data_IF_138567471148
#
_entry.id   IF_138567471148
#
_cell.length_a   1.000
_cell.length_b   1.000
_cell.length_c   1.000
_cell.angle_alpha   90.00
_cell.angle_beta   90.00
_cell.angle_gamma   90.00
#
_symmetry.space_group_name_H-M   'P 1'
#
loop_
_entity.id
_entity.type
_entity.pdbx_description
1 polymer ?
#
# COMPACT_ATOMS: atom_id res chain seq x y z
N UNK A 1 3.99 15.87 -1.10
CA UNK A 1 3.89 14.20 -0.43
C UNK A 1 4.70 13.39 -1.48
N UNK A 2 4.72 12.04 -1.42
CA UNK A 2 5.10 11.15 -2.60
C UNK A 2 3.58 10.99 -3.47
N UNK A 3 3.70 10.98 -4.25
CA UNK A 3 3.37 11.06 -5.85
C UNK A 3 2.63 9.43 -5.81
N UNK A 4 2.85 9.04 -4.55
CA UNK A 4 1.96 7.41 -4.39
C UNK A 4 1.15 7.56 -3.33
N UNK A 5 1.62 8.48 -2.78
CA UNK A 5 0.33 8.62 -1.04
C UNK A 5 -0.85 8.96 -1.44
N UNK A 6 -0.89 10.05 -2.66
CA UNK A 6 -2.13 10.62 -2.95
C UNK A 6 -3.01 9.78 -3.93
N UNK A 7 -2.36 8.55 -3.92
CA UNK A 7 -3.49 7.60 -4.55
C UNK A 7 -4.04 6.21 -3.80
N UNK A 8 -3.70 6.43 -2.46
CA UNK A 8 -4.10 5.17 -1.56
C UNK A 8 -5.31 5.52 -1.21
N UNK A 9 -6.31 4.55 -1.38
CA UNK A 9 -7.86 5.03 -0.59
C UNK A 9 -8.20 5.65 0.58
N UNK A 10 -9.06 6.14 0.71
CA UNK A 10 -9.36 6.69 2.39
C UNK A 10 -9.64 5.79 3.00
N UNK A 11 -10.15 5.02 3.18
CA UNK A 11 -11.09 4.25 4.21
C UNK A 11 -10.35 2.67 3.96
N UNK A 12 -10.37 2.26 6.09
CA UNK A 12 -9.59 2.99 6.84
C UNK A 12 -8.29 3.82 6.82
N UNK A 13 -8.11 4.79 7.66
CA UNK A 13 -7.00 5.59 7.53
C UNK A 13 -5.79 4.64 7.74
N UNK A 14 -5.02 4.00 7.00
CA UNK A 14 -3.48 3.86 7.01
C UNK A 14 -2.61 3.66 8.13
N UNK A 15 -2.10 5.18 7.91
CA UNK A 15 -1.85 5.95 9.13
C UNK A 15 -1.75 5.85 10.01
N UNK A 16 -3.71 6.11 10.87
CA UNK A 16 -3.88 6.10 11.74
C UNK A 16 -3.87 4.73 12.63
N UNK A 17 -4.00 3.80 11.93
CA UNK A 17 -4.10 2.29 12.02
C UNK A 17 -2.48 2.45 12.57
N UNK A 18 -1.93 2.33 11.73
CA UNK A 18 -0.24 2.23 12.37
C UNK A 18 0.00 2.87 13.30
N UNK A 19 0.03 4.47 13.05
CA UNK A 19 0.33 4.80 14.40
C UNK A 19 -0.24 4.27 15.78
N UNK A 20 -1.31 4.23 15.88
CA UNK A 20 -2.01 3.71 17.61
C UNK A 20 -1.77 2.51 17.60
N UNK A 21 -1.31 1.39 16.50
CA UNK A 21 -1.14 0.06 16.80
C UNK A 21 0.39 0.50 17.58
N UNK A 22 1.50 1.08 17.04
CA UNK A 22 2.11 1.17 17.29
C UNK A 22 2.56 1.48 18.70
N UNK A 23 1.41 2.68 19.60
CA UNK A 23 1.79 3.42 20.88
C UNK A 23 1.04 2.44 21.42
N UNK A 24 -0.18 1.42 21.47
CA UNK A 24 -0.88 0.29 22.22
C UNK A 24 0.16 -0.37 22.23
N UNK A 25 0.91 -0.98 21.35
CA UNK A 25 1.94 -1.79 21.76
C UNK A 25 3.00 -1.27 22.84
N UNK A 26 3.81 0.02 22.64
CA UNK A 26 4.32 0.53 23.47
C UNK A 26 4.09 0.54 24.79
N UNK A 27 2.48 0.74 24.46
CA UNK A 27 1.94 1.27 26.11
C UNK A 27 1.94 0.12 27.02
N UNK A 28 1.56 -1.17 26.44
CA UNK A 28 0.97 -2.49 26.58
C UNK A 28 2.34 -3.15 27.43
N UNK A 29 3.66 -2.71 26.72
CA UNK A 29 4.99 -3.59 27.00
C UNK A 29 5.54 -2.55 28.24
N UNK A 30 4.94 -1.11 28.22
CA UNK A 30 5.82 -0.77 29.56
C UNK A 30 4.78 -0.78 30.73
N UNK A 31 3.90 -1.52 30.70
CA UNK A 31 2.58 -1.62 31.68
C UNK A 31 2.97 -3.18 32.21
N UNK A 32 3.35 -3.71 31.74
CA UNK A 32 3.79 -5.51 31.72
C UNK A 32 4.61 -4.97 33.11
N UNK A 33 4.43 -6.31 34.14
CA UNK A 33 4.67 -6.28 35.60
C UNK A 33 5.96 -6.25 35.37
N UNK A 34 6.66 -7.20 34.57
CA UNK A 34 8.06 -7.64 34.14
C UNK A 34 8.89 -6.74 33.68
N UNK A 35 8.33 -5.39 33.22
CA UNK A 35 8.90 -4.00 32.96
C UNK A 35 9.52 -3.58 34.63
N UNK A 36 10.98 -3.24 33.92
CA UNK A 36 11.98 -3.34 34.85
C UNK A 36 12.76 -1.59 34.37
N UNK A 37 12.24 -0.89 33.97
CA UNK A 37 11.87 0.27 33.91
C UNK A 37 11.74 1.27 35.14
N UNK A 38 12.52 2.48 35.21
CA UNK A 38 11.69 3.20 36.29
C UNK A 38 10.46 3.72 35.96
N UNK A 39 9.45 4.79 37.37
CA UNK A 39 8.15 4.62 37.06
C UNK A 39 7.96 5.86 35.76
N UNK A 40 8.99 6.87 36.40
CA UNK A 40 9.26 8.64 36.19
C UNK A 40 9.94 8.21 34.18
N UNK A 41 10.73 7.35 33.96
CA UNK A 41 10.66 6.87 32.88
C UNK A 41 9.35 6.40 31.87
N UNK A 42 8.83 5.39 32.65
CA UNK A 42 7.59 4.96 31.89
C UNK A 42 6.41 5.89 31.81
N UNK A 43 6.39 6.68 32.86
CA UNK A 43 5.68 7.77 32.56
C UNK A 43 5.88 8.68 31.54
N UNK A 44 7.34 9.11 31.12
CA UNK A 44 7.52 9.93 29.80
C UNK A 44 7.51 9.31 28.48
N UNK A 45 7.94 7.73 29.29
CA UNK A 45 7.91 7.16 27.08
C UNK A 45 5.92 6.51 26.83
N UNK A 46 5.54 7.18 27.77
CA UNK A 46 3.62 6.84 27.69
C UNK A 46 2.93 7.90 27.29
N UNK A 47 3.48 8.87 28.03
CA UNK A 47 3.31 10.12 27.67
C UNK A 47 3.77 10.11 25.59
N UNK A 48 5.01 10.05 25.71
CA UNK A 48 5.88 10.30 24.12
C UNK A 48 4.93 9.37 23.27
N UNK A 49 4.01 8.16 23.43
CA UNK A 49 3.42 7.28 23.15
C UNK A 49 2.44 7.65 22.86
N UNK A 50 1.43 8.59 23.72
CA UNK A 50 0.13 9.27 23.17
C UNK A 50 0.43 10.30 22.54
N UNK A 51 1.62 10.90 22.49
CA UNK A 51 1.75 12.41 21.95
C UNK A 51 2.22 11.85 20.42
N UNK A 52 2.78 10.84 20.09
CA UNK A 52 3.66 10.31 18.77
C UNK A 52 1.71 10.03 17.89
N UNK A 53 0.88 8.87 18.61
CA UNK A 53 -0.43 8.79 17.79
C UNK A 53 -1.49 9.84 17.47
N UNK A 54 -1.36 10.60 18.82
CA UNK A 54 -2.08 12.03 18.55
C UNK A 54 -1.90 12.86 17.40
N UNK A 55 -0.35 12.88 17.40
CA UNK A 55 -0.18 13.98 16.47
C UNK A 55 -0.34 13.65 14.52
N UNK A 56 -0.03 12.30 14.51
CA UNK A 56 -0.16 11.57 13.00
C UNK A 56 -1.74 11.92 12.88
N UNK A 57 -2.44 10.98 13.94
CA UNK A 57 -4.07 11.22 14.01
C UNK A 57 -4.55 12.49 13.11
N UNK A 58 -4.15 13.85 13.91
CA UNK A 58 -4.58 14.93 14.01
C UNK A 58 -3.88 15.53 12.36
N UNK A 59 -2.61 15.01 12.04
CA UNK A 59 -1.75 15.34 11.12
C UNK A 59 -2.78 14.78 9.65
N UNK A 60 -3.12 13.57 9.62
CA UNK A 60 -4.23 13.24 8.45
C UNK A 60 -5.70 14.05 8.44
N UNK A 61 -6.13 14.53 9.63
CA UNK A 61 -7.24 15.70 9.50
C UNK A 61 -6.75 17.19 9.07
N UNK A 62 -5.68 17.32 9.24
CA UNK A 62 -5.39 18.92 9.38
C UNK A 62 -4.47 18.62 7.88
N UNK A 63 -4.12 18.06 7.29
CA UNK A 63 -3.67 17.50 5.98
C UNK A 63 -5.09 17.26 4.82
N UNK A 64 -5.88 17.28 5.13
CA UNK A 64 -7.38 17.04 4.46
C UNK A 64 -7.19 15.59 3.80
N UNK A 65 -6.46 14.77 4.31
CA UNK A 65 -6.07 13.47 3.72
C UNK A 65 -6.99 12.45 3.92
N UNK A 66 -7.94 12.34 5.32
CA UNK A 66 -8.78 11.67 5.95
C UNK A 66 -9.99 11.91 6.41
N UNK A 67 -11.28 11.71 6.45
CA UNK A 67 -12.30 11.77 7.17
C UNK A 67 -12.51 11.50 8.94
N UNK A 68 -12.81 12.24 9.51
CA UNK A 68 -13.17 11.87 10.85
C UNK A 68 -13.33 10.21 11.10
N UNK A 69 -13.97 9.33 9.99
CA UNK A 69 -14.59 7.95 10.44
C UNK A 69 -13.31 7.12 9.51
N UNK A 70 -13.07 7.86 9.05
CA UNK A 70 -11.50 6.48 8.40
C UNK A 70 -10.72 6.38 9.73
N UNK A 71 -10.55 7.95 10.02
CA UNK A 71 -9.27 7.80 11.08
C UNK A 71 -9.60 7.52 12.60
N UNK A 72 -10.79 7.41 12.73
CA UNK A 72 -11.83 6.42 13.91
C UNK A 72 -11.83 5.04 14.10
N UNK A 73 -12.05 4.33 12.35
CA UNK A 73 -11.95 3.18 11.95
C UNK A 73 -10.78 2.71 11.98
N UNK A 74 -9.78 3.43 11.41
CA UNK A 74 -8.69 3.30 11.30
C UNK A 74 -7.61 2.76 12.98
N UNK A 75 -8.06 3.77 13.42
CA UNK A 75 -7.62 3.89 15.02
C UNK A 75 -8.09 2.41 15.83
N UNK A 76 -9.57 2.36 15.74
CA UNK A 76 -9.76 0.56 16.76
C UNK A 76 -9.42 -0.22 15.88
N UNK A 77 -9.09 0.14 14.69
CA UNK A 77 -8.12 -1.38 13.92
C UNK A 77 -7.08 -1.69 14.51
N UNK A 78 -6.45 -0.57 14.14
CA UNK A 78 -4.51 -0.22 14.73
C UNK A 78 -4.72 -0.76 16.29
N UNK A 79 -5.45 -0.40 17.12
CA UNK A 79 -5.14 -0.90 18.44
C UNK A 79 -5.69 -2.50 18.76
N UNK A 80 -6.97 -3.12 18.27
CA UNK A 80 -7.45 -4.50 17.76
C UNK A 80 -6.35 -5.77 17.98
N UNK A 81 -5.63 -4.72 16.54
CA UNK A 81 -4.76 -5.69 16.22
C UNK A 81 -3.22 -6.03 16.63
N UNK A 82 -3.31 -5.20 17.42
CA UNK A 82 -2.33 -4.80 18.71
C UNK A 82 -2.44 -6.05 19.45
N UNK A 83 -3.81 -5.74 20.00
CA UNK A 83 -4.17 -6.48 21.19
C UNK A 83 -4.17 -7.62 21.01
N UNK A 84 -5.12 -8.02 19.97
CA UNK A 84 -4.54 -9.64 19.34
C UNK A 84 -3.31 -9.90 19.20
N UNK A 85 -2.43 -9.54 18.74
CA UNK A 85 -0.79 -9.57 18.74
C UNK A 85 -0.02 -9.58 19.63
N UNK A 86 -0.37 -8.69 20.87
CA UNK A 86 0.24 -8.92 22.45
C UNK A 86 -0.21 -10.37 23.55
N UNK A 87 -1.86 -10.76 22.97
CA UNK A 87 -1.94 -11.63 23.96
C UNK A 87 -1.74 -13.03 22.66
N UNK A 88 -1.67 -13.59 21.74
CA UNK A 88 -2.08 -14.49 20.63
C UNK A 88 -0.62 -14.81 20.07
N UNK A 89 0.51 -13.45 20.10
CA UNK A 89 1.81 -13.55 19.43
C UNK A 89 2.57 -14.82 19.96
N UNK A 90 2.58 -14.81 21.55
CA UNK A 90 3.64 -15.35 22.39
C UNK A 90 3.10 -17.21 22.57
N UNK A 91 2.02 -17.01 22.28
CA UNK A 91 1.40 -18.69 21.88
C UNK A 91 2.00 -19.31 20.24
N UNK A 92 1.83 -18.30 19.71
CA UNK A 92 2.02 -18.68 18.72
C UNK A 92 4.13 -18.54 17.98
N UNK A 93 4.78 -17.72 18.59
CA UNK A 93 5.67 -17.90 18.40
C UNK A 93 6.50 -18.94 19.02
N UNK A 94 6.16 -19.70 20.24
CA UNK A 94 6.17 -20.66 21.16
C UNK A 94 5.76 -21.69 20.11
N UNK A 95 4.53 -22.16 19.60
CA UNK A 95 4.28 -22.84 18.38
C UNK A 95 5.11 -23.26 17.03
N UNK A 96 5.42 -22.06 16.98
CA UNK A 96 6.82 -21.97 15.79
C UNK A 96 7.91 -22.67 15.69
N UNK A 97 8.46 -21.89 17.14
CA UNK A 97 9.94 -22.27 18.11
C UNK A 97 10.04 -24.03 17.74
N UNK A 98 8.57 -24.50 19.15
CA UNK A 98 8.54 -25.84 19.27
C UNK A 98 7.94 -26.61 17.55
N UNK A 99 7.44 -26.16 16.83
CA UNK A 99 6.65 -26.89 15.64
C UNK A 99 7.70 -27.57 14.56
N UNK A 100 6.94 -28.81 14.58
CA UNK A 100 7.64 -29.54 12.66
C UNK A 100 7.51 -28.29 11.91
N UNK A 101 8.15 -28.49 10.76
CA UNK A 101 8.52 -28.13 9.73
C UNK A 101 7.13 -27.58 8.86
N UNK A 102 6.31 -28.74 9.42
CA UNK A 102 4.98 -28.21 8.33
C UNK A 102 4.18 -26.63 9.45
N UNK A 103 4.60 -26.18 10.51
CA UNK A 103 3.99 -25.26 11.09
C UNK A 103 4.00 -24.27 10.44
N UNK A 104 5.62 -23.99 9.95
CA UNK A 104 5.79 -22.43 8.88
C UNK A 104 5.37 -22.68 7.72
N UNK A 105 5.20 -24.08 7.20
CA UNK A 105 4.49 -24.38 5.80
C UNK A 105 3.25 -23.96 5.95
N UNK A 106 2.30 -24.47 6.53
CA UNK A 106 0.92 -24.18 6.67
C UNK A 106 0.69 -22.50 7.06
N UNK A 107 1.66 -22.16 7.98
CA UNK A 107 1.92 -20.53 8.33
C UNK A 107 1.76 -19.93 7.03
N UNK A 108 2.90 -20.33 5.80
CA UNK A 108 2.99 -19.81 4.52
C UNK A 108 2.11 -19.70 3.50
N UNK A 109 1.16 -21.20 3.92
CA UNK A 109 -0.19 -21.66 2.85
C UNK A 109 -1.33 -20.25 3.19
N UNK A 110 -1.14 -20.42 4.84
CA UNK A 110 -2.35 -19.08 5.10
C UNK A 110 -2.40 -18.00 3.89
N UNK A 111 -0.88 -17.10 4.37
CA UNK A 111 -0.46 -16.51 4.04
C UNK A 111 -0.69 -16.04 2.24
N UNK A 112 0.04 -17.11 2.10
CA UNK A 112 -0.59 -17.07 0.36
C UNK A 112 -1.97 -17.01 0.22
N UNK A 113 -2.95 -17.67 0.56
CA UNK A 113 -4.11 -17.35 0.14
C UNK A 113 -5.11 -15.88 1.05
N UNK A 114 -4.09 -15.69 1.84
CA UNK A 114 -4.46 -14.41 1.60
C UNK A 114 -4.35 -12.99 1.15
N UNK A 115 -2.83 -13.25 0.53
CA UNK A 115 -2.83 -12.62 -1.20
C UNK A 115 -3.40 -12.90 -1.99
N UNK A 116 -3.93 -14.31 -2.06
CA UNK A 116 -5.29 -14.77 -3.19
C UNK A 116 -6.18 -14.24 -3.17
N UNK A 117 -7.15 -13.53 -1.74
CA UNK A 117 -8.34 -13.40 -1.15
C UNK A 117 -8.28 -11.71 -1.28
N UNK A 118 -6.92 -11.07 -1.32
CA UNK A 118 -6.86 -9.62 -1.22
C UNK A 118 -7.50 -9.08 -2.24
N UNK A 119 -8.49 -8.00 -1.73
CA UNK A 119 -9.18 -7.36 -2.33
C UNK A 119 -8.71 -6.81 -4.03
N UNK A 120 -8.96 -6.97 -5.07
CA UNK A 120 -8.79 -5.95 -6.14
C UNK A 120 -8.74 -4.58 -6.13
N UNK A 121 -8.20 -3.63 -5.90
CA UNK A 121 -8.61 -2.37 -5.72
C UNK A 121 -9.30 -1.46 -6.40
N UNK A 122 -9.90 -0.79 -6.85
CA UNK A 122 -10.75 -0.15 -8.15
C UNK A 122 -10.11 0.37 -8.76
N UNK A 123 -8.91 1.32 -8.92
CA UNK A 123 -7.99 1.73 -9.04
C UNK A 123 -6.54 1.31 -8.98
N UNK A 124 -5.83 1.50 -10.18
CA UNK A 124 -4.45 1.09 -9.97
C UNK A 124 -3.45 2.00 -8.95
N UNK A 125 -3.65 1.31 -7.43
CA UNK A 125 -2.86 1.66 -6.75
C UNK A 125 -1.57 0.74 -6.28
N UNK A 126 -0.52 1.27 -5.22
CA UNK A 126 0.81 0.51 -5.11
C UNK A 126 0.49 -0.53 -3.68
N UNK A 127 -0.72 -0.34 -3.22
CA UNK A 127 -1.57 -1.15 -2.35
C UNK A 127 -1.04 -2.75 -1.90
N UNK A 128 -1.17 -3.48 -3.40
CA UNK A 128 -1.58 -4.53 -3.59
C UNK A 128 -0.17 -5.47 -3.66
N UNK A 129 0.80 -4.00 -4.05
CA UNK A 129 2.13 -4.61 -4.34
C UNK A 129 3.26 -4.63 -3.16
N UNK A 130 2.64 -3.65 -1.77
CA UNK A 130 3.23 -3.52 -0.92
C UNK A 130 2.40 -4.60 0.00
N UNK A 131 1.00 -4.96 -0.06
CA UNK A 131 0.96 -5.84 0.57
C UNK A 131 1.53 -7.15 0.28
N UNK A 132 1.51 -7.64 -0.80
CA UNK A 132 2.65 -8.66 -1.35
C UNK A 132 4.20 -9.19 -0.68
N UNK A 133 4.64 -6.97 -0.56
CA UNK A 133 5.98 -7.45 -0.39
C UNK A 133 6.29 -7.77 1.48
N UNK A 134 5.28 -6.57 2.36
CA UNK A 134 5.05 -7.59 3.59
C UNK A 134 4.55 -8.87 3.60
N UNK A 135 3.66 -9.43 3.15
CA UNK A 135 3.10 -10.85 3.26
C UNK A 135 4.66 -11.68 3.12
N UNK A 136 5.52 -11.58 2.12
CA UNK A 136 6.69 -12.14 1.84
C UNK A 136 7.65 -12.22 3.29
N UNK A 137 7.20 -10.95 3.48
CA UNK A 137 8.40 -10.71 4.61
C UNK A 137 8.18 -11.31 6.12
N UNK A 138 6.75 -11.79 6.00
CA UNK A 138 5.88 -12.29 7.28
C UNK A 138 6.39 -13.84 6.97
N UNK A 139 6.00 -14.29 5.99
CA UNK A 139 6.80 -15.81 5.37
C UNK A 139 7.82 -16.21 5.80
N UNK A 140 9.21 -15.28 5.51
CA UNK A 140 10.39 -15.45 5.75
C UNK A 140 10.66 -15.26 6.91
N UNK A 141 10.23 -14.65 7.71
CA UNK A 141 10.30 -14.28 9.15
C UNK A 141 9.69 -15.51 10.52
N UNK A 142 8.52 -16.02 9.79
CA UNK A 142 7.96 -17.29 10.38
C UNK A 142 9.09 -18.82 10.04
N UNK A 143 9.65 -19.02 8.69
CA UNK A 143 10.61 -19.86 8.50
C UNK A 143 11.94 -19.31 9.13
N UNK A 144 12.33 -18.30 9.26
CA UNK A 144 13.07 -17.71 9.54
C UNK A 144 13.35 -17.99 11.38
N UNK A 145 12.72 -17.58 12.69
CA UNK A 145 12.33 -18.07 13.65
C UNK A 145 12.39 -19.39 13.84
N UNK A 146 11.38 -20.32 13.33
CA UNK A 146 11.50 -21.92 13.19
C UNK A 146 13.14 -22.10 13.26
N UNK A 147 14.14 -21.63 12.06
CA UNK A 147 15.10 -22.00 12.04
C UNK A 147 15.93 -21.60 13.04
N UNK A 148 15.97 -20.84 13.85
CA UNK A 148 16.64 -20.22 14.90
C UNK A 148 16.16 -20.76 16.06
N UNK A 149 14.91 -21.28 16.55
CA UNK A 149 14.58 -21.94 17.10
C UNK A 149 15.16 -23.68 17.55
N UNK A 150 15.33 -24.00 16.14
CA UNK A 150 16.00 -25.66 15.97
C UNK A 150 17.82 -25.88 15.46
N UNK A 151 18.26 -24.52 15.60
CA UNK A 151 19.77 -24.54 15.29
C UNK A 151 20.74 -24.05 16.67
N UNK A 152 21.81 -24.26 16.39
CA UNK A 152 22.91 -23.46 17.72
C UNK A 152 22.85 -22.50 17.86
N UNK A 153 21.87 -21.62 16.62
CA UNK A 153 22.00 -19.82 16.86
C UNK A 153 20.85 -19.60 18.20
N UNK A 154 19.99 -20.63 18.88
CA UNK A 154 18.90 -20.37 19.69
C UNK A 154 19.73 -19.55 20.44
N UNK A 155 21.45 -20.52 21.50
CA UNK A 155 21.78 -19.67 21.80
C UNK A 155 22.91 -18.57 21.61
N UNK A 156 22.78 -17.92 20.52
CA UNK A 156 23.46 -17.26 19.74
C UNK A 156 22.66 -15.67 20.01
N UNK A 157 21.43 -15.63 19.82
CA UNK A 157 20.49 -14.77 20.22
C UNK A 157 19.98 -14.19 22.02
N UNK A 158 20.06 -15.06 22.64
CA UNK A 158 20.35 -15.33 24.07
C UNK A 158 21.33 -14.04 24.63
N UNK A 159 22.43 -14.63 23.95
CA UNK A 159 23.88 -13.78 23.91
C UNK A 159 24.50 -12.34 23.37
N UNK A 160 23.39 -12.44 21.95
CA UNK A 160 23.58 -10.85 21.58
C UNK A 160 23.44 -10.01 22.67
N UNK A 161 22.42 -9.64 23.68
CA UNK A 161 22.35 -8.70 24.82
C UNK A 161 23.90 -8.85 25.98
N UNK A 162 24.48 -9.69 25.71
CA UNK A 162 25.67 -9.69 26.79
C UNK A 162 27.00 -9.40 26.07
N UNK A 163 27.47 -9.32 25.01
CA UNK A 163 28.39 -8.83 24.61
C UNK A 163 29.06 -6.97 23.97
N UNK A 164 29.97 -7.26 25.28
CA UNK A 164 30.91 -6.20 25.05
C UNK A 164 30.55 -5.38 23.65
N UNK A 165 30.05 -3.95 23.89
CA UNK A 165 29.81 -2.83 22.81
C UNK A 165 31.02 -2.47 22.04
N UNK A 166 31.82 -3.13 21.67
CA UNK A 166 32.80 -2.79 20.69
C UNK A 166 32.27 -2.30 19.22
N UNK A 167 32.20 -0.92 19.21
CA UNK A 167 31.45 -0.04 18.05
C UNK A 167 31.81 -0.47 16.71
N UNK A 168 33.08 -1.12 16.52
CA UNK A 168 33.42 -1.36 15.22
C UNK A 168 32.60 -2.54 14.60
N UNK A 169 32.49 -4.20 15.67
CA UNK A 169 31.56 -4.91 15.61
C UNK A 169 30.70 -4.89 15.08
N UNK A 170 29.85 -4.01 15.86
CA UNK A 170 28.56 -3.41 15.20
C UNK A 170 28.49 -2.99 13.73
N UNK A 171 29.52 -2.37 13.79
CA UNK A 171 29.47 -1.54 11.94
C UNK A 171 29.77 -2.51 11.32
N UNK A 172 30.68 -3.59 11.65
CA UNK A 172 30.86 -4.85 10.89
C UNK A 172 29.89 -5.78 10.44
N UNK A 173 29.05 -6.20 11.56
CA UNK A 173 27.64 -6.25 11.30
C UNK A 173 26.71 -6.02 9.87
N UNK A 174 26.50 -4.72 10.89
CA UNK A 174 25.69 -3.48 9.70
C UNK A 174 26.14 -3.78 8.26
N UNK A 175 27.21 -3.56 8.00
CA UNK A 175 27.73 -3.84 6.55
C UNK A 175 27.67 -4.92 5.80
N UNK A 176 28.00 -6.12 6.89
CA UNK A 176 27.79 -7.78 6.50
C UNK A 176 26.22 -7.87 6.43
N UNK A 177 25.70 -7.17 6.88
CA UNK A 177 24.20 -7.51 6.73
C UNK A 177 23.52 -7.03 5.78
N UNK A 178 24.17 -5.66 5.66
CA UNK A 178 23.36 -5.29 4.27
C UNK A 178 23.93 -5.64 3.22
N UNK A 179 25.54 -5.93 2.43
CA UNK A 179 26.17 -6.25 1.75
C UNK A 179 25.14 -7.89 1.22
N UNK A 180 24.72 -8.32 2.53
CA UNK A 180 24.21 -9.99 2.04
C UNK A 180 22.73 -9.66 1.43
N UNK A 181 22.11 -8.35 1.78
CA UNK A 181 20.54 -7.85 1.53
C UNK A 181 20.92 -8.08 0.19
N UNK A 182 21.62 -6.86 -0.24
CA UNK A 182 21.93 -7.04 -1.70
C UNK A 182 22.25 -7.49 -2.77
N UNK A 183 23.65 -8.91 -2.35
CA UNK A 183 23.36 -9.56 -2.82
C UNK A 183 22.23 -10.83 -3.35
N UNK A 184 21.65 -10.68 -2.28
CA UNK A 184 20.10 -11.65 -2.27
C UNK A 184 19.38 -10.91 -3.62
N UNK A 185 19.21 -9.44 -3.00
CA UNK A 185 18.30 -9.09 -3.96
C UNK A 185 18.80 -9.06 -5.75
N UNK A 186 20.10 -8.80 -5.54
CA UNK A 186 20.18 -8.10 -6.88
C UNK A 186 20.57 -9.59 -7.59
N UNK A 187 20.65 -10.90 -7.37
CA UNK A 187 20.89 -12.08 -7.71
C UNK A 187 19.41 -12.84 -7.86
N UNK A 188 18.51 -12.71 -6.63
CA UNK A 188 16.85 -13.23 -6.84
C UNK A 188 16.22 -12.49 -8.10
N UNK A 189 16.16 -11.37 -7.90
CA UNK A 189 15.28 -10.38 -8.98
C UNK A 189 15.68 -11.07 -10.23
N UNK A 190 16.40 -10.79 -10.94
CA UNK A 190 16.76 -11.42 -12.67
C UNK A 190 16.90 -13.29 -12.31
N UNK A 191 17.11 -13.93 -11.16
CA UNK A 191 16.79 -15.05 -11.38
C UNK A 191 15.44 -15.80 -12.00
N UNK A 192 14.50 -15.24 -10.52
CA UNK A 192 13.49 -15.27 -10.71
C UNK A 192 12.40 -14.89 -11.99
N UNK A 193 12.81 -13.49 -12.74
CA UNK A 193 12.18 -13.06 -13.54
C UNK A 193 12.32 -14.10 -14.97
N UNK A 194 13.34 -14.86 -15.16
CA UNK A 194 13.63 -15.62 -15.93
C UNK A 194 13.57 -16.90 -15.60
N UNK A 195 13.18 -17.37 -14.77
CA UNK A 195 12.60 -19.00 -14.72
C UNK A 195 11.41 -18.61 -14.70
N UNK A 196 10.66 -18.30 -13.59
CA UNK A 196 9.38 -17.87 -13.31
C UNK A 196 8.34 -17.70 -14.43
N UNK A 197 8.43 -17.42 -15.78
CA UNK A 197 7.87 -17.37 -16.29
C UNK A 197 7.70 -19.06 -17.35
N UNK A 198 8.77 -20.05 -17.13
CA UNK A 198 8.75 -21.23 -17.52
C UNK A 198 7.55 -21.72 -16.64
N UNK A 199 7.95 -21.67 -15.56
CA UNK A 199 7.08 -22.41 -14.20
C UNK A 199 5.55 -21.83 -14.64
N UNK A 200 5.41 -20.80 -14.95
CA UNK A 200 3.92 -20.42 -15.34
C UNK A 200 3.43 -21.06 -16.07
N UNK A 201 4.14 -20.77 -17.05
CA UNK A 201 3.48 -22.03 -18.27
C UNK A 201 3.08 -23.57 -18.18
N UNK A 202 3.84 -23.61 -17.78
CA UNK A 202 3.74 -25.49 -17.32
C UNK A 202 2.74 -25.51 -16.36
N UNK A 203 2.43 -24.35 -15.14
CA UNK A 203 1.10 -24.36 -14.37
C UNK A 203 -0.35 -24.41 -15.02
N UNK A 204 -0.14 -22.68 -16.10
CA UNK A 204 -1.20 -22.63 -16.59
C UNK A 204 -1.60 -24.09 -17.78
N UNK A 205 -0.75 -24.53 -18.14
CA UNK A 205 -0.67 -25.87 -19.31
C UNK A 205 -1.50 -27.16 -18.06
N UNK A 206 -1.91 -27.09 -16.88
CA UNK A 206 -2.26 -27.72 -15.69
C UNK A 206 -3.94 -27.11 -15.36
N UNK A 207 -4.18 -25.94 -16.11
CA UNK A 207 -5.69 -25.16 -15.94
C UNK A 207 -5.89 -24.38 -14.84
N UNK A 208 -4.50 -24.36 -14.03
CA UNK A 208 -4.58 -23.42 -12.61
C UNK A 208 -4.34 -21.87 -13.17
N UNK A 209 -5.18 -21.16 -13.96
CA UNK A 209 -4.72 -19.97 -14.65
C UNK A 209 -5.09 -19.51 -13.45
N UNK A 210 -4.60 -17.91 -12.54
CA UNK A 210 -5.41 -17.03 -11.84
C UNK A 210 -5.30 -15.50 -12.31
N UNK A 211 -6.00 -14.90 -13.53
CA UNK A 211 -6.25 -13.87 -13.90
C UNK A 211 -6.82 -12.58 -13.15
N UNK A 212 -5.10 -11.80 -13.34
CA UNK A 212 -6.12 -10.26 -12.09
C UNK A 212 -6.13 -9.44 -13.35
N UNK A 213 -6.93 -8.59 -13.25
CA UNK A 213 -7.24 -7.52 -13.69
C UNK A 213 -6.22 -6.55 -13.91
N UNK A 214 -5.12 -6.17 -13.47
CA UNK A 214 -4.48 -5.55 -13.59
C UNK A 214 -2.74 -6.07 -13.98
N UNK A 215 -2.86 -7.10 -14.52
CA UNK A 215 -1.60 -8.02 -14.56
C UNK A 215 -1.90 -9.06 -16.25
N UNK A 216 -0.84 -8.73 -16.63
CA UNK A 216 -0.56 -9.62 -17.36
C UNK A 216 -0.58 -11.24 -17.44
N UNK A 217 -1.23 -12.03 -17.87
CA UNK A 217 -0.83 -13.34 -17.17
C UNK A 217 0.44 -13.93 -18.35
N UNK A 218 0.89 -15.29 -17.85
CA UNK A 218 2.59 -15.98 -18.52
C UNK A 218 2.26 -16.18 -19.92
N UNK A 219 0.81 -16.72 -20.45
CA UNK A 219 0.53 -16.82 -21.47
C UNK A 219 0.37 -16.02 -23.12
N UNK A 220 0.29 -14.48 -22.17
CA UNK A 220 0.39 -12.86 -23.12
C UNK A 220 1.78 -12.46 -23.20
N UNK A 221 3.17 -13.03 -22.98
CA UNK A 221 4.14 -12.40 -22.95
C UNK A 221 5.23 -13.46 -23.17
N UNK A 222 6.04 -13.40 -23.87
CA UNK A 222 7.75 -13.65 -23.97
C UNK A 222 8.41 -13.69 -23.18
N UNK A 223 8.79 -13.03 -22.54
CA UNK A 223 10.15 -12.30 -21.87
C UNK A 223 9.52 -10.60 -20.69
N UNK A 224 9.92 -10.69 -19.98
CA UNK A 224 9.77 -9.68 -18.97
C UNK A 224 10.83 -8.36 -19.29
N UNK A 225 10.39 -7.02 -19.83
CA UNK A 225 11.78 -6.32 -20.26
C UNK A 225 13.06 -6.63 -19.20
N UNK A 226 14.29 -6.51 -19.41
CA UNK A 226 15.33 -5.79 -18.09
C UNK A 226 14.92 -4.58 -18.38
N UNK A 227 14.61 -3.99 -16.85
CA UNK A 227 14.57 -2.70 -16.63
C UNK A 227 12.50 -2.26 -16.26
N UNK A 228 11.91 -3.57 -16.08
CA UNK A 228 10.82 -3.08 -15.21
C UNK A 228 10.99 -3.37 -13.52
N UNK A 229 10.52 -1.78 -13.36
CA UNK A 229 10.80 -1.18 -11.90
C UNK A 229 10.01 -2.15 -11.10
N UNK A 230 10.29 -3.15 -10.74
CA UNK A 230 9.72 -4.05 -9.93
C UNK A 230 8.85 -3.74 -8.27
N UNK A 231 10.25 -2.47 -7.75
CA UNK A 231 9.85 -1.81 -6.47
C UNK A 231 9.85 -0.45 -7.12
N UNK A 232 8.66 0.08 -6.85
CA UNK A 232 9.23 1.65 -6.29
C UNK A 232 9.87 2.39 -4.74
N UNK A 233 9.93 1.12 -4.27
CA UNK A 233 10.46 1.63 -2.35
C UNK A 233 12.27 1.53 -2.65
N UNK A 234 12.58 0.68 -3.27
CA UNK A 234 14.03 0.31 -3.22
C UNK A 234 14.50 0.84 -4.58
N UNK A 235 15.80 2.34 -4.90
CA UNK A 235 16.90 2.09 -6.01
C UNK A 235 17.24 1.10 -6.35
N UNK A 236 17.67 0.96 -7.64
CA UNK A 236 18.17 0.04 -8.35
C UNK A 236 19.47 0.52 -8.22
N UNK A 237 20.49 -0.58 -8.17
CA UNK A 237 22.04 -0.21 -7.69
C UNK A 237 22.40 1.00 -9.35
N UNK A 238 21.61 0.71 -10.08
CA UNK A 238 21.84 1.96 -11.33
C UNK A 238 21.40 2.84 -11.01
N UNK A 239 20.55 3.58 -10.27
CA UNK A 239 19.93 4.91 -9.17
C UNK A 239 20.50 5.53 -8.97
N UNK A 240 21.83 4.70 -7.77
CA UNK A 240 22.45 5.06 -6.71
C UNK A 240 23.15 6.30 -6.91
N UNK A 241 24.47 5.92 -8.53
CA UNK A 241 24.88 7.68 -8.77
C UNK A 241 24.27 8.84 -8.82
N UNK A 242 22.62 8.83 -9.38
CA UNK A 242 21.97 9.82 -9.11
C UNK A 242 21.03 10.51 -7.95
N UNK A 243 21.29 9.32 -7.01
CA UNK A 243 20.49 9.74 -5.52
C UNK A 243 22.04 10.14 -4.96
N UNK A 244 23.26 10.08 -5.31
CA UNK A 244 24.39 10.37 -4.69
C UNK A 244 24.23 11.61 -4.97
N UNK A 245 24.30 11.96 -6.52
CA UNK A 245 23.79 13.81 -7.03
C UNK A 245 23.08 14.19 -6.59
N UNK A 246 21.95 13.66 -6.28
CA UNK A 246 20.48 14.75 -5.40
C UNK A 246 20.52 14.76 -4.43
N UNK A 247 21.64 14.14 -3.73
CA UNK A 247 21.67 14.58 -2.30
C UNK A 247 22.78 15.84 -2.18
N UNK A 248 23.62 15.82 -3.30
CA UNK A 248 24.94 16.80 -3.76
C UNK A 248 24.10 18.27 -4.40
N UNK A 249 23.26 18.22 -4.94
CA UNK A 249 22.59 19.37 -5.11
C UNK A 249 20.58 19.39 -5.04
N UNK A 250 20.70 19.46 -3.20
CA UNK A 250 19.12 19.17 -3.37
C UNK A 250 17.99 20.59 -3.94
N UNK A 251 18.61 21.37 -4.66
CA UNK A 251 17.86 22.42 -5.68
C UNK A 251 17.42 21.89 -6.58
N UNK A 252 17.82 20.92 -7.59
CA UNK A 252 17.39 20.12 -9.06
C UNK A 252 16.47 19.33 -8.92
N UNK A 253 15.48 19.30 -7.63
CA UNK A 253 14.69 18.53 -7.41
C UNK A 253 13.37 19.56 -7.52
N UNK A 254 12.96 19.68 -8.88
CA UNK A 254 12.01 19.98 -9.05
C UNK A 254 10.79 18.91 -8.47
N UNK A 255 10.08 18.79 -7.68
CA UNK A 255 9.39 18.41 -7.15
C UNK A 255 8.04 19.34 -7.12
N UNK A 256 7.43 19.17 -8.62
CA UNK A 256 6.34 19.85 -9.45
C UNK A 256 5.34 19.35 -8.46
N UNK A 257 4.82 19.83 -7.32
CA UNK A 257 3.45 19.73 -6.55
C UNK A 257 2.61 19.62 -7.79
N UNK A 258 2.06 18.22 -7.96
CA UNK A 258 1.36 18.16 -9.02
C UNK A 258 -0.09 18.72 -8.70
N UNK A 259 -0.57 19.96 -9.06
CA UNK A 259 -1.90 20.57 -9.04
C UNK A 259 -2.64 20.26 -10.06
N UNK A 260 -3.41 19.02 -9.33
CA UNK A 260 -4.15 18.56 -10.51
C UNK A 260 -4.69 16.92 -10.43
N UNK A 261 -5.36 16.59 -10.69
CA UNK A 261 -6.15 14.94 -10.08
C UNK A 261 -4.82 14.12 -10.87
N UNK A 262 -5.10 13.17 -10.01
CA UNK A 262 -3.74 11.83 -9.69
C UNK A 262 -4.58 11.03 -10.05
N UNK A 263 -5.47 10.75 -9.82
CA UNK A 263 -6.07 9.50 -9.37
C UNK A 263 -7.12 9.69 -10.39
N UNK A 264 -7.70 8.81 -10.93
CA UNK A 264 -9.12 8.48 -11.75
C UNK A 264 -10.16 8.92 -10.76
N UNK A 265 -10.27 8.22 -9.16
CA UNK A 265 -11.17 9.46 -8.08
C UNK A 265 -11.23 10.61 -8.01
N UNK A 266 -9.61 11.53 -8.40
CA UNK A 266 -9.90 12.53 -8.44
C UNK A 266 -10.16 13.26 -9.75
N UNK A 267 -10.21 13.01 -10.76
CA UNK A 267 -10.17 12.96 -11.91
C UNK A 267 -11.84 13.18 -11.72
N UNK A 268 -12.61 11.78 -11.45
CA UNK A 268 -14.42 11.77 -11.37
C UNK A 268 -15.08 13.17 -10.68
N UNK A 269 -14.10 13.03 -9.51
CA UNK A 269 -14.02 14.68 -8.78
C UNK A 269 -14.33 15.88 -9.17
N UNK A 270 -13.30 15.60 -9.51
CA UNK A 270 -13.02 17.16 -10.39
C UNK A 270 -14.38 17.16 -11.61
N UNK A 271 -14.22 15.97 -12.39
CA UNK A 271 -15.47 16.04 -13.65
C UNK A 271 -16.99 16.36 -12.03
N UNK A 272 -16.89 16.50 -11.46
CA UNK A 272 -18.13 16.26 -10.77
C UNK A 272 -18.42 17.67 -9.71
N UNK A 273 -17.01 18.29 -9.99
CA UNK A 273 -17.21 19.61 -9.25
C UNK A 273 -17.48 20.81 -10.46
N UNK A 274 -16.65 20.35 -11.60
CA UNK A 274 -17.06 21.01 -12.36
C UNK A 274 -18.67 21.03 -12.93
N UNK A 275 -19.63 19.69 -13.14
CA UNK A 275 -20.61 19.81 -13.44
C UNK A 275 -21.46 20.18 -12.22
N UNK A 276 -21.29 20.20 -11.21
CA UNK A 276 -21.76 20.89 -9.82
C UNK A 276 -21.75 22.55 -10.44
N UNK A 277 -21.11 22.93 -10.34
CA UNK A 277 -20.53 24.48 -11.00
C UNK A 277 -21.29 25.23 -11.84
N UNK A 278 -21.61 24.10 -13.29
CA UNK A 278 -22.52 24.48 -14.12
C UNK A 278 -24.12 24.25 -13.52
N UNK A 279 -24.32 23.47 -12.80
CA UNK A 279 -25.72 23.64 -12.69
C UNK A 279 -25.91 24.65 -11.53
N UNK A 280 -25.07 25.17 -10.62
CA UNK A 280 -25.33 25.99 -10.13
C UNK A 280 -25.10 27.62 -10.95
N UNK A 281 -24.45 27.64 -11.57
CA UNK A 281 -24.15 29.00 -12.76
C UNK A 281 -25.27 29.20 -13.48
N UNK A 282 -26.08 27.81 -14.36
CA UNK A 282 -27.31 28.21 -14.79
C UNK A 282 -28.60 28.39 -13.64
N UNK A 283 -28.61 27.65 -12.77
CA UNK A 283 -29.39 28.23 -11.40
C UNK A 283 -29.73 29.41 -11.33
N UNK A 284 -28.61 29.89 -10.68
CA UNK A 284 -28.33 31.71 -10.74
C UNK A 284 -28.83 32.53 -12.02
N UNK A 285 -28.44 32.03 -13.49
CA UNK A 285 -29.04 33.02 -14.23
C UNK A 285 -30.56 32.79 -14.49
N UNK A 286 -30.93 31.76 -14.31
CA UNK A 286 -32.28 31.36 -14.03
C UNK A 286 -33.07 32.37 -13.30
N UNK A 287 -32.74 32.64 -11.41
CA UNK A 287 -33.07 33.52 -10.88
C UNK A 287 -32.79 35.32 -11.15
N UNK A 288 -32.01 35.39 -12.34
CA UNK A 288 -31.97 36.97 -12.52
C UNK A 288 -32.76 37.33 -13.78
N UNK A 289 -33.25 36.18 -14.58
CA UNK A 289 -34.58 36.45 -15.45
C UNK A 289 -35.95 36.11 -14.81
N UNK A 290 -35.39 35.80 -13.71
CA UNK A 290 -37.12 35.96 -12.89
C UNK A 290 -37.88 37.33 -12.04
N UNK A 291 -36.70 38.28 -11.75
CA UNK A 291 -36.61 39.56 -11.05
C UNK A 291 -36.78 40.88 -12.33
N UNK A 292 -37.88 40.46 -12.69
CA UNK A 292 -37.93 41.83 -13.23
C UNK A 292 -39.85 41.48 -14.23
N UNK A 293 -40.83 41.95 -12.91
CA UNK A 293 -42.20 42.04 -12.92
C UNK A 293 -42.81 42.02 -11.62
N UNK A 294 -44.00 42.32 -11.32
CA UNK A 294 -44.50 42.77 -10.18
C UNK A 294 -44.61 42.53 -8.49
N UNK A 295 -43.88 43.89 -8.62
CA UNK A 295 -45.32 44.62 -7.15
C UNK A 295 -46.30 44.48 -7.41
N UNK A 296 -46.96 43.23 -6.50
CA UNK A 296 -47.74 43.53 -5.49
C UNK A 296 -48.54 42.72 -4.61
N UNK A 297 -48.50 42.71 -3.16
CA UNK A 297 -49.70 42.70 -2.09
C UNK A 297 -49.85 41.48 -2.11
N UNK A 298 -49.76 41.06 -0.56
CA UNK A 298 -50.56 40.50 0.41
C UNK A 298 -51.07 38.40 0.13
N UNK A 299 -50.47 37.98 1.39
CA UNK A 299 -51.28 36.09 1.63
C UNK A 299 -50.38 35.40 2.34
N UNK A 300 -50.77 35.54 3.48
CA UNK A 300 -50.73 34.40 4.18
C UNK A 300 -50.49 32.84 4.43
N UNK A 301 -49.81 32.42 5.30
CA UNK A 301 -49.92 31.18 5.83
C UNK A 301 -49.26 29.83 4.73
N UNK A 302 -48.64 28.70 5.10
CA UNK A 302 -48.43 28.13 6.12
C UNK A 302 -47.35 27.32 6.31
N UNK A 303 -46.52 27.23 7.50
CA UNK A 303 -45.28 26.35 7.47
C UNK A 303 -45.68 24.99 8.08
N UNK A 304 -45.50 24.02 6.76
CA UNK A 304 -45.65 22.68 7.52
C UNK A 304 -44.47 22.00 6.35
N UNK A 305 -43.64 21.06 7.44
CA UNK A 305 -42.95 19.72 6.98
C UNK A 305 -43.09 18.56 6.40
N UNK A 306 -42.40 18.65 5.62
CA UNK A 306 -41.79 17.15 5.67
C UNK A 306 -41.67 16.74 4.10
N UNK A 307 -40.46 15.60 4.13
CA UNK A 307 -40.23 14.16 3.03
C UNK A 307 -39.61 14.52 2.17
N UNK A 308 -38.24 14.27 2.00
CA UNK A 308 -37.88 12.97 0.85
C UNK A 308 -36.90 13.74 0.16
N UNK A 309 -35.33 13.53 0.39
CA UNK A 309 -34.37 13.34 -1.03
C UNK A 309 -34.24 11.93 -1.68
N UNK A 310 -35.03 12.31 -2.60
CA UNK A 310 -35.93 11.53 -3.65
C UNK A 310 -34.04 11.23 -4.37
N UNK A 311 -33.50 10.17 -4.46
CA UNK A 311 -32.38 9.86 -5.34
C UNK A 311 -33.03 9.36 -6.60
N UNK A 312 -32.74 10.49 -7.74
CA UNK A 312 -33.06 9.72 -8.79
C UNK A 312 -31.91 9.02 -9.43
N UNK A 313 -32.07 7.56 -9.19
CA UNK A 313 -31.32 6.83 -10.14
C UNK A 313 -31.95 6.61 -11.85
N UNK A 314 -30.84 7.28 -12.62
CA UNK A 314 -31.51 6.74 -13.95
C UNK A 314 -31.35 5.62 -14.29
N UNK A 315 -32.08 4.67 -14.59
CA UNK A 315 -32.42 3.48 -15.21
C UNK A 315 -31.94 3.54 -16.59
N UNK A 316 -30.68 2.50 -16.70
CA UNK A 316 -29.92 2.89 -18.13
C UNK A 316 -31.03 1.67 -18.77
N UNK A 317 -31.97 2.24 -19.90
CA UNK A 317 -32.60 1.13 -20.60
C UNK A 317 -32.06 0.51 -21.62
N UNK A 318 -32.44 -0.57 -21.73
CA UNK A 318 -32.00 -2.20 -22.57
C UNK A 318 -32.15 -1.70 -24.09
N UNK A 319 -30.85 -1.58 -24.43
CA UNK A 319 -30.62 -1.86 -25.67
C UNK A 319 -31.65 -2.94 -26.40
N UNK A 320 -32.27 -2.83 -27.25
CA UNK A 320 -32.75 -3.87 -28.08
C UNK A 320 -31.85 -4.01 -28.94
N UNK A 321 -31.78 -4.92 -29.46
CA UNK A 321 -31.08 -5.21 -31.04
C UNK A 321 -31.85 -5.91 -32.24
N UNK A 322 -32.52 -4.47 -33.28
CA UNK A 322 -32.26 -4.77 -34.50
C UNK A 322 -33.07 -3.31 -34.47
N UNK A 323 -32.00 -2.70 -35.40
CA UNK A 323 -32.07 -1.52 -36.19
C UNK A 323 -30.61 -2.03 -36.96
N UNK A 324 -30.37 -2.18 -38.57
CA UNK A 324 -29.47 -2.43 -39.65
C UNK A 324 -28.36 -1.26 -39.55
N UNK A 325 -26.85 -1.69 -38.96
CA UNK A 325 -25.76 -0.81 -39.58
C UNK A 325 -26.19 0.74 -39.85
N UNK A 326 -25.94 1.79 -39.00
CA UNK A 326 -25.44 3.00 -39.12
C UNK A 326 -24.23 3.32 -37.95
N UNK A 327 -23.18 3.45 -38.67
CA UNK A 327 -22.32 3.69 -37.76
C UNK A 327 -22.12 5.29 -36.55
N UNK A 328 -21.17 5.11 -35.79
CA UNK A 328 -21.72 6.31 -34.66
C UNK A 328 -21.35 7.76 -35.75
N UNK A 329 -20.99 7.90 -36.56
CA UNK A 329 -20.42 9.33 -37.33
C UNK A 329 -21.90 9.69 -38.07
N UNK A 330 -22.98 8.49 -38.66
CA UNK A 330 -24.15 9.17 -39.09
C UNK A 330 -25.28 10.04 -38.17
N UNK A 331 -25.14 9.51 -36.89
CA UNK A 331 -26.10 10.47 -35.97
C UNK A 331 -25.03 12.04 -36.05
N UNK A 332 -24.14 11.92 -35.86
CA UNK A 332 -23.31 13.43 -35.40
C UNK A 332 -23.57 14.05 -37.06
N UNK A 333 -23.68 13.85 -38.39
CA UNK A 333 -23.90 15.03 -38.68
C UNK A 333 -25.22 15.68 -38.67
N UNK A 334 -26.54 14.89 -38.20
CA UNK A 334 -27.94 15.11 -38.38
C UNK A 334 -28.15 15.74 -37.31
N UNK A 335 -27.44 15.98 -35.96
CA UNK A 335 -27.84 16.59 -35.11
C UNK A 335 -26.51 18.18 -35.10
N UNK A 336 -26.19 17.94 -36.03
CA UNK A 336 -24.97 19.38 -35.99
C UNK A 336 -26.28 20.64 -36.55
N UNK A 337 -27.16 20.04 -37.82
CA UNK A 337 -28.14 20.91 -38.37
C UNK A 337 -28.82 21.28 -37.86
N UNK A 338 -29.63 20.65 -36.58
CA UNK A 338 -30.95 20.93 -35.43
C UNK A 338 -30.58 21.89 -34.24
N UNK A 339 -29.34 21.99 -34.41
CA UNK A 339 -29.24 23.32 -33.11
C UNK A 339 -29.26 22.50 -31.77
N UNK A 340 -29.77 21.93 -31.74
CA UNK A 340 -30.13 20.99 -30.41
C UNK A 340 -29.07 21.10 -29.39
N UNK A 341 -29.27 21.93 -27.90
CA UNK A 341 -28.04 22.70 -27.27
C UNK A 341 -27.50 21.05 -26.50
N UNK A 342 -28.38 20.16 -26.33
CA UNK A 342 -27.73 18.94 -25.70
C UNK A 342 -27.06 17.94 -25.92
N UNK A 343 -26.64 18.20 -27.64
CA UNK A 343 -25.78 17.44 -28.22
C UNK A 343 -24.48 17.89 -28.15
N UNK A 344 -24.51 19.35 -28.75
CA UNK A 344 -23.02 20.54 -28.08
C UNK A 344 -22.77 20.10 -26.43
N UNK A 345 -23.91 20.44 -25.36
CA UNK A 345 -23.51 19.82 -24.23
C UNK A 345 -22.84 19.01 -23.98
N UNK A 346 -23.01 17.09 -24.86
CA UNK A 346 -23.16 16.33 -24.74
C UNK A 346 -21.33 15.95 -24.99
N UNK A 347 -21.13 16.44 -26.10
CA UNK A 347 -19.70 16.81 -27.17
C UNK A 347 -18.41 17.54 -26.28
N UNK A 348 -18.87 18.66 -25.83
CA UNK A 348 -18.17 18.94 -24.74
C UNK A 348 -17.70 18.24 -23.30
N UNK A 349 -18.82 17.71 -22.94
CA UNK A 349 -18.52 16.93 -21.93
C UNK A 349 -17.49 15.39 -21.97
N UNK A 350 -17.69 14.58 -23.25
CA UNK A 350 -16.87 13.70 -24.00
C UNK A 350 -15.43 14.43 -23.43
N UNK A 351 -15.24 15.57 -24.43
CA UNK A 351 -14.16 16.34 -24.14
C UNK A 351 -13.67 16.58 -23.09
N UNK A 352 -14.08 17.37 -22.17
CA UNK A 352 -13.53 17.24 -20.75
C UNK A 352 -13.01 16.33 -20.23
N UNK A 353 -14.08 15.37 -20.49
CA UNK A 353 -13.67 13.76 -19.97
C UNK A 353 -12.25 13.52 -20.31
N UNK A 354 -12.28 13.58 -21.19
CA UNK A 354 -10.92 12.80 -22.59
C UNK A 354 -9.88 14.04 -22.29
N UNK A 355 -9.77 15.35 -21.57
CA UNK A 355 -9.10 16.28 -21.49
C UNK A 355 -8.24 15.61 -20.15
N UNK A 356 -9.42 15.87 -19.08
CA UNK A 356 -9.27 15.54 -17.67
C UNK A 356 -8.41 14.12 -17.34
N UNK A 357 -8.55 13.05 -17.79
CA UNK A 357 -8.30 12.02 -17.93
C UNK A 357 -6.92 11.58 -18.88
N UNK A 358 -6.53 12.62 -19.85
CA UNK A 358 -5.63 12.76 -20.37
C UNK A 358 -4.17 13.34 -19.74
N UNK A 359 -4.73 14.50 -18.47
CA UNK A 359 -3.75 14.57 -17.44
C UNK A 359 -2.96 13.30 -16.33
N UNK A 360 -4.12 12.05 -16.42
CA UNK A 360 -3.42 11.47 -15.74
C UNK A 360 -1.88 10.19 -16.01
N UNK A 361 -1.21 10.17 -15.25
CA UNK A 361 -0.11 9.00 -15.55
C UNK A 361 -0.57 7.74 -16.18
N UNK A 362 -0.44 7.58 -17.27
CA UNK A 362 -0.63 6.40 -17.51
C UNK A 362 -0.22 4.95 -16.67
N UNK A 363 -0.87 4.23 -16.53
CA UNK A 363 -0.27 2.90 -15.57
C UNK A 363 0.48 1.90 -16.27
N UNK A 364 1.56 1.27 -15.75
CA UNK A 364 2.64 0.72 -15.94
C UNK A 364 1.53 -0.75 -16.51
N UNK A 365 2.36 -1.73 -17.64
CA UNK A 365 1.57 -2.68 -17.52
C UNK A 365 2.90 -3.70 -16.23
N UNK A 366 1.62 -4.26 -15.56
CA UNK A 366 2.60 -5.39 -14.84
C UNK A 366 2.48 -6.82 -15.13
N UNK A 367 3.16 -7.67 -14.45
CA UNK A 367 3.50 -8.74 -14.78
C UNK A 367 2.93 -9.92 -13.63
N UNK A 368 2.10 -10.99 -13.95
CA UNK A 368 1.60 -11.99 -12.39
C UNK A 368 3.32 -12.62 -12.12
N UNK A 369 4.27 -12.45 -12.58
CA UNK A 369 5.38 -13.04 -12.26
C UNK A 369 6.16 -12.06 -11.19
N UNK A 370 5.48 -11.08 -11.56
CA UNK A 370 6.11 -9.90 -10.57
C UNK A 370 5.90 -10.02 -9.20
N UNK A 371 4.60 -10.33 -8.91
CA UNK A 371 4.09 -10.78 -7.61
C UNK A 371 4.44 -12.12 -6.78
N UNK A 372 4.71 -13.25 -7.65
CA UNK A 372 5.80 -14.09 -7.35
C UNK A 372 7.07 -14.25 -6.72
N UNK A 373 7.58 -12.89 -7.93
CA UNK A 373 8.65 -12.43 -7.17
C UNK A 373 9.45 -11.88 -6.25
N UNK A 374 8.18 -11.04 -6.16
CA UNK A 374 8.41 -10.25 -5.13
C UNK A 374 8.19 -10.91 -3.56
N UNK A 375 7.00 -11.70 -3.50
CA UNK A 375 7.13 -12.34 -2.68
C UNK A 375 8.58 -13.45 -2.18
N UNK A 376 8.85 -13.56 -3.12
CA UNK A 376 10.04 -14.68 -2.82
C UNK A 376 11.28 -14.11 -2.36
N UNK A 377 11.27 -12.85 -2.94
CA UNK A 377 12.43 -11.67 -2.57
C UNK A 377 12.43 -11.36 -1.05
N UNK A 378 11.31 -10.76 -0.79
CA UNK A 378 11.03 -10.07 0.64
C UNK A 378 11.31 -11.10 1.39
N UNK A 379 10.47 -12.54 1.29
CA UNK A 379 10.48 -13.67 2.45
C UNK A 379 12.16 -14.42 2.30
N UNK A 380 12.86 -13.84 1.57
CA UNK A 380 14.37 -14.13 1.58
C UNK A 380 15.01 -13.22 2.33
N UNK A 381 14.51 -12.04 2.13
CA UNK A 381 15.49 -10.55 2.62
C UNK A 381 14.84 -10.81 4.32
N UNK A 382 13.92 -11.03 4.75
CA UNK A 382 13.58 -11.43 6.16
C UNK A 382 14.50 -12.78 6.78
N UNK A 383 14.09 -13.55 6.29
CA UNK A 383 14.81 -14.96 6.45
C UNK A 383 16.41 -15.26 6.39
N UNK A 384 16.79 -14.04 5.71
CA UNK A 384 18.49 -13.59 5.31
C UNK A 384 18.29 -13.04 6.49
N UNK A 385 17.64 -11.74 7.15
CA UNK A 385 17.62 -10.97 8.35
C UNK A 385 17.83 -12.06 9.71
N UNK A 386 16.61 -13.04 9.96
CA UNK A 386 16.92 -13.32 11.63
C UNK A 386 17.50 -14.45 11.19
N UNK A 387 17.77 -15.53 10.37
CA UNK A 387 18.60 -16.86 10.64
C UNK A 387 19.84 -16.92 9.76
N UNK A 388 20.36 -16.79 8.54
CA UNK A 388 20.89 -16.18 7.14
C UNK A 388 21.66 -15.68 7.78
N UNK A 389 21.99 -14.69 8.02
CA UNK A 389 23.26 -13.36 8.26
C UNK A 389 23.57 -13.46 10.04
N UNK A 390 22.49 -14.48 10.97
CA UNK A 390 23.57 -14.65 12.06
C UNK A 390 24.32 -16.10 12.06
N UNK A 391 23.94 -16.76 10.98
CA UNK A 391 24.61 -17.89 10.91
C UNK A 391 25.90 -17.44 9.99
N UNK A 392 26.20 -17.03 9.37
CA UNK A 392 26.81 -16.09 8.67
C UNK A 392 28.42 -15.71 9.52
N UNK A 393 27.28 -14.37 10.25
CA UNK A 393 28.43 -14.14 12.00
C UNK A 393 29.29 -15.09 12.34
N UNK A 394 28.46 -16.14 12.70
CA UNK A 394 29.31 -17.70 13.47
C UNK A 394 30.30 -17.66 13.04
N UNK A 395 30.36 -18.11 11.51
CA UNK A 395 31.66 -18.69 10.59
C UNK A 395 32.83 -17.45 10.60
N UNK A 396 32.20 -16.66 10.69
CA UNK A 396 33.39 -15.08 10.20
C UNK A 396 33.94 -14.83 11.37
N UNK A 397 33.84 -15.35 12.63
CA UNK A 397 33.63 -15.15 13.98
C UNK A 397 33.31 -13.43 14.36
N UNK A 398 32.57 -12.89 14.22
CA UNK A 398 31.25 -11.94 14.30
C UNK A 398 30.35 -12.36 14.82
N UNK A 399 29.93 -14.00 15.53
CA UNK A 399 28.86 -14.45 16.02
C UNK A 399 29.80 -14.77 17.42
N UNK A 400 28.87 -14.60 18.19
CA UNK A 400 29.23 -14.91 19.88
C UNK A 400 29.36 -15.95 20.79
N UNK A 401 29.59 -17.15 19.60
CA UNK A 401 30.03 -18.38 19.91
C UNK A 401 31.40 -18.45 20.28
N UNK A 402 32.26 -17.68 18.94
CA UNK A 402 33.61 -18.24 19.38
C UNK A 402 34.35 -17.21 20.77
N UNK A 403 33.89 -16.11 20.97
CA UNK A 403 34.21 -15.50 22.16
C UNK A 403 34.11 -16.47 23.64
N UNK A 404 32.99 -17.26 23.64
CA UNK A 404 32.79 -18.09 24.64
C UNK A 404 33.35 -18.94 25.13
N UNK A 405 33.63 -20.08 23.99
CA UNK A 405 34.64 -20.83 24.02
C UNK A 405 36.44 -20.63 24.35
N UNK A 406 36.53 -19.60 23.97
CA UNK A 406 37.93 -18.71 24.31
C UNK A 406 38.02 -18.48 25.47
N UNK A 407 36.67 -18.10 26.82
CA UNK A 407 36.72 -17.93 28.12
C UNK A 407 37.11 -18.97 28.89
N UNK A 408 36.33 -20.52 28.54
CA UNK A 408 36.32 -21.58 29.11
C UNK A 408 38.01 -21.77 29.02
N UNK A 409 38.75 -21.89 27.81
CA UNK A 409 40.34 -22.31 27.82
C UNK A 409 41.34 -21.68 28.35
N UNK A 410 41.16 -20.82 29.64
CA UNK A 410 42.11 -19.66 30.80
C UNK A 410 41.75 -20.38 31.95
#
# INVERSE_FOLDING_TARGET
>A
MSGSAALEYGFPSTHSANAVSVAVYAILHLRDPLNTFSDTTKLLLEILSYFYAVSIVFGRLYCGMHGFLDVIIGSIMGAGITVLEYYYGPPLDTAMQHGTWLVPVIAGLVVVVFVRIHPEPADDCPCFDDSVAFAGVVIGLEVGTWTVGRTFLAGAESSMGILPYVSWVIAARMVVGIIAIFVWRETMKPTLLKVLPHLFRLIESTGFDLPRRFFTPASEYKSVPPGSRLDTLFPTASDFPRMVESIRHPTTRGRSVSIGPQSAADAYETLAYRERQRRDSIGSNASLKSKSSNMDLNGKEEDKSGKGAQTSGAQKAVFNDNESLRGPNDILMHGAENGNPEIYLSMEDARDEKEVFSQLVKPRVRYDVEVVTKLVVYAGISWLAVAGVPMVFSFIGLGVVRTVAERIAF
#
